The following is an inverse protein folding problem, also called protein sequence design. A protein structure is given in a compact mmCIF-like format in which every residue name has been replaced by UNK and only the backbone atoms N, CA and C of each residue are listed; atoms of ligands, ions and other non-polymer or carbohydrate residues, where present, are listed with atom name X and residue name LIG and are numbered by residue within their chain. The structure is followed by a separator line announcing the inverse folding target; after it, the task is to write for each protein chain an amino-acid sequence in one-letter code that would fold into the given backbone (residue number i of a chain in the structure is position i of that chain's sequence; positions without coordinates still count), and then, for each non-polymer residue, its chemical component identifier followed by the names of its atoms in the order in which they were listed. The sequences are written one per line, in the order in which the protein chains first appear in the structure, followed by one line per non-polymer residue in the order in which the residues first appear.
data_IF_862139831525
#
_entry.id   IF_862139831525
#
_cell.length_a   1.000
_cell.length_b   1.000
_cell.length_c   1.000
_cell.angle_alpha   90.00
_cell.angle_beta   90.00
_cell.angle_gamma   90.00
#
_symmetry.space_group_name_H-M   'P 1'
#
loop_
_entity.id
_entity.type
_entity.pdbx_description
1 polymer ?
#
# COMPACT_ATOMS: atom_id res chain seq x y z
N UNK A 1 5.83 -8.07 21.87
CA UNK A 1 6.98 -7.98 20.75
C UNK A 1 6.66 -8.24 19.39
N UNK A 2 7.71 -7.49 18.93
CA UNK A 2 7.61 -7.39 17.04
C UNK A 2 7.83 -9.14 16.40
N UNK A 3 6.99 -9.25 14.92
CA UNK A 3 7.18 -10.79 14.77
C UNK A 3 7.93 -10.46 13.25
N UNK A 4 8.78 -9.26 13.04
CA UNK A 4 9.33 -8.81 12.08
C UNK A 4 9.29 -7.38 11.77
N UNK A 5 10.30 -7.05 11.00
CA UNK A 5 10.10 -5.77 9.87
C UNK A 5 10.51 -5.79 8.45
N UNK A 6 9.44 -4.68 8.21
CA UNK A 6 9.53 -4.49 6.54
C UNK A 6 10.33 -3.26 6.55
N UNK A 7 11.65 -3.44 5.79
CA UNK A 7 12.27 -1.80 6.17
C UNK A 7 12.66 -1.17 4.95
N UNK A 8 12.38 -0.14 5.40
CA UNK A 8 12.29 0.80 4.59
C UNK A 8 13.73 0.53 2.87
N UNK A 9 13.15 1.32 2.15
CA UNK A 9 13.62 1.13 0.60
C UNK A 9 14.10 2.59 0.07
N UNK A 10 14.88 2.19 -0.40
CA UNK A 10 15.05 3.35 -1.99
C UNK A 10 16.18 3.05 -3.25
N UNK A 11 15.81 2.58 -4.12
CA UNK A 11 16.52 2.51 -5.11
C UNK A 11 17.14 4.26 -5.51
N UNK A 12 18.32 3.33 -6.03
CA UNK A 12 19.46 4.26 -7.04
C UNK A 12 19.02 4.64 -8.06
N UNK A 13 19.01 5.69 -8.52
CA UNK A 13 19.14 6.35 -9.95
C UNK A 13 20.76 5.97 -10.92
N UNK A 14 20.22 4.97 -12.03
CA UNK A 14 21.15 4.63 -13.15
C UNK A 14 22.28 5.49 -13.58
N UNK A 15 21.41 7.10 -13.98
CA UNK A 15 21.72 8.08 -14.44
C UNK A 15 21.12 8.00 -16.33
N UNK A 16 20.40 6.43 -16.32
CA UNK A 16 19.79 6.32 -17.50
C UNK A 16 18.52 7.08 -17.90
N UNK A 17 17.98 7.83 -18.67
CA UNK A 17 16.60 8.50 -18.79
C UNK A 17 15.60 7.66 -19.11
N UNK A 18 15.75 6.67 -19.27
CA UNK A 18 14.53 5.81 -19.88
C UNK A 18 14.29 4.54 -18.65
N UNK A 19 15.64 4.37 -17.74
CA UNK A 19 15.30 3.48 -16.37
C UNK A 19 14.92 3.97 -15.12
N UNK A 20 15.33 5.17 -14.74
CA UNK A 20 15.25 6.90 -13.57
C UNK A 20 13.27 7.15 -13.81
N UNK A 21 13.12 7.38 -15.02
CA UNK A 21 11.72 7.87 -15.22
C UNK A 21 10.79 6.38 -14.71
N UNK A 22 11.18 5.03 -15.45
CA UNK A 22 10.37 4.21 -14.64
C UNK A 22 10.46 3.92 -13.90
N UNK A 23 11.58 4.04 -12.89
CA UNK A 23 11.70 3.37 -11.41
C UNK A 23 10.88 4.25 -10.69
N UNK A 24 11.48 5.99 -10.92
CA UNK A 24 10.48 6.77 -10.44
C UNK A 24 9.27 6.73 -10.22
N UNK A 25 8.46 6.61 -11.73
CA UNK A 25 6.95 6.43 -11.45
C UNK A 25 6.96 5.11 -10.74
N UNK A 26 7.15 4.18 -10.93
CA UNK A 26 7.20 2.79 -9.91
C UNK A 26 7.04 3.15 -8.11
N UNK A 27 7.71 3.77 -8.47
CA UNK A 27 8.17 4.28 -6.24
C UNK A 27 7.18 5.04 -6.24
N UNK A 28 6.62 6.09 -6.96
CA UNK A 28 5.76 7.26 -6.84
C UNK A 28 4.67 6.13 -6.65
N UNK A 29 4.21 5.14 -7.24
CA UNK A 29 2.78 4.52 -7.31
C UNK A 29 2.87 4.29 -5.85
N UNK A 30 3.89 3.11 -5.06
CA UNK A 30 4.35 2.16 -4.28
C UNK A 30 4.31 2.99 -2.87
N UNK A 31 4.73 4.59 -3.01
CA UNK A 31 4.96 5.18 -1.95
C UNK A 31 3.26 5.87 -1.46
N UNK A 32 2.58 6.29 -2.63
CA UNK A 32 1.16 6.41 -2.40
C UNK A 32 0.41 6.05 -1.65
N UNK A 33 0.53 4.93 -2.51
CA UNK A 33 -0.02 3.56 -2.24
C UNK A 33 -0.01 3.38 -0.27
N UNK A 34 1.28 3.09 0.23
CA UNK A 34 2.00 2.76 1.14
C UNK A 34 1.27 4.11 2.00
N UNK A 35 1.67 4.78 2.00
CA UNK A 35 1.28 6.49 3.22
C UNK A 35 -0.05 6.41 3.32
N UNK A 36 -1.18 6.56 2.01
CA UNK A 36 -2.58 6.44 2.16
C UNK A 36 -2.91 4.97 3.15
N UNK A 37 -2.31 3.88 3.28
CA UNK A 37 -2.48 2.68 4.01
C UNK A 37 -2.38 3.54 5.44
N UNK A 38 -1.06 4.06 5.82
CA UNK A 38 -0.55 5.00 6.49
C UNK A 38 -1.31 5.58 7.32
N UNK A 39 -2.28 6.80 6.25
CA UNK A 39 -2.91 7.75 6.80
C UNK A 39 -4.17 6.97 7.44
N UNK A 40 -4.85 5.72 7.20
CA UNK A 40 -6.00 4.91 7.78
C UNK A 40 -5.59 4.14 8.65
N UNK A 41 -4.54 4.14 9.54
CA UNK A 41 -3.73 3.16 10.72
C UNK A 41 -4.49 1.62 10.11
N UNK A 42 -3.90 1.42 8.94
CA UNK A 42 -4.44 -0.02 8.01
C UNK A 42 -3.24 -0.85 8.74
N UNK A 43 -3.21 -2.28 9.29
CA UNK A 43 -2.26 -3.13 10.04
C UNK A 43 -1.35 -3.15 8.62
N UNK A 44 -1.56 -3.08 7.35
CA UNK A 44 -0.76 -3.80 5.72
C UNK A 44 -0.55 -2.56 5.24
N UNK A 45 -0.09 -1.39 6.01
CA UNK A 45 0.66 -0.24 5.46
C UNK A 45 2.13 -0.59 4.96
N UNK A 46 2.36 -1.95 5.11
CA UNK A 46 4.05 -2.37 4.36
C UNK A 46 4.16 -2.31 3.35
N UNK A 47 5.10 -2.07 2.41
CA UNK A 47 5.62 -2.05 0.89
C UNK A 47 6.40 -3.71 1.11
N UNK A 48 5.62 -4.09 0.23
CA UNK A 48 5.97 -5.78 -0.72
C UNK A 48 6.95 -5.89 -1.45
N UNK A 49 8.25 -5.79 -1.00
CA UNK A 49 9.88 -6.43 -1.62
C UNK A 49 10.39 -6.85 -1.00
N UNK A 50 10.73 -8.09 -1.59
CA UNK A 50 10.98 -8.94 -1.24
C UNK A 50 12.46 -9.09 -0.76
N UNK A 51 13.39 -7.98 -0.89
CA UNK A 51 14.81 -7.95 -0.42
C UNK A 51 14.65 -6.76 0.43
N UNK A 52 13.71 -6.73 1.11
CA UNK A 52 13.04 -5.95 2.13
C UNK A 52 12.96 -6.13 3.26
N UNK A 53 13.13 -6.95 4.31
CA UNK A 53 12.52 -7.57 5.21
C UNK A 53 13.36 -8.50 6.21
N UNK A 54 13.03 -8.43 7.75
CA UNK A 54 14.01 -9.55 8.29
C UNK A 54 12.89 -9.79 9.82
N UNK A 55 13.19 -10.94 9.72
CA UNK A 55 12.48 -11.52 11.56
C UNK A 55 13.30 -12.68 12.01
N UNK A 56 12.64 -12.90 13.01
CA UNK A 56 13.32 -14.15 13.73
C UNK A 56 12.73 -15.43 12.60
N UNK A 57 13.67 -16.59 13.43
CA UNK A 57 13.63 -17.55 12.66
C UNK A 57 12.36 -18.40 13.17
N UNK A 58 11.62 -17.78 14.58
CA UNK A 58 10.65 -18.69 15.54
C UNK A 58 9.28 -17.88 14.85
N UNK A 59 9.25 -16.80 14.26
CA UNK A 59 8.16 -16.40 13.37
C UNK A 59 8.26 -16.60 11.78
N UNK A 60 9.24 -17.28 11.23
CA UNK A 60 8.99 -17.24 10.06
C UNK A 60 8.48 -18.91 10.26
N UNK A 61 8.73 -19.93 11.29
CA UNK A 61 8.53 -20.93 11.55
C UNK A 61 6.83 -21.17 12.12
N UNK A 62 6.30 -20.46 12.81
CA UNK A 62 5.19 -20.00 13.52
C UNK A 62 3.82 -19.77 12.79
N UNK A 63 4.34 -19.32 11.40
CA UNK A 63 3.35 -18.97 10.45
C UNK A 63 3.98 -19.62 9.03
N UNK A 64 4.39 -20.72 9.28
CA UNK A 64 4.53 -21.99 8.41
C UNK A 64 5.30 -21.29 6.79
N UNK A 65 6.78 -20.78 7.23
CA UNK A 65 7.41 -20.10 6.39
C UNK A 65 6.67 -19.54 4.85
N UNK A 66 7.27 -19.39 4.08
CA UNK A 66 7.07 -18.54 2.43
C UNK A 66 6.64 -20.05 1.43
N UNK A 67 5.50 -19.96 0.97
CA UNK A 67 4.39 -20.26 0.18
C UNK A 67 5.00 -20.28 -0.99
N UNK A 68 5.57 -20.96 -1.89
CA UNK A 68 5.88 -20.50 -2.97
C UNK A 68 4.47 -20.26 -3.45
N UNK A 69 4.93 -19.20 -4.69
CA UNK A 69 3.99 -18.69 -5.86
C UNK A 69 4.74 -18.48 -7.16
N UNK A 70 4.14 -18.23 -8.33
CA UNK A 70 4.68 -17.66 -9.13
C UNK A 70 5.10 -16.06 -9.33
N UNK A 71 4.37 -15.51 -8.74
CA UNK A 71 5.08 -14.43 -7.99
C UNK A 71 3.95 -13.65 -6.52
N UNK A 72 4.56 -12.22 -6.02
CA UNK A 72 3.94 -11.68 -5.18
C UNK A 72 4.01 -12.85 -3.90
N UNK A 73 4.81 -13.72 -3.54
CA UNK A 73 5.93 -14.47 -2.15
C UNK A 73 5.67 -13.38 -1.09
N UNK A 74 5.91 -12.01 -1.09
CA UNK A 74 6.45 -11.34 -0.14
C UNK A 74 5.43 -10.56 0.18
N UNK A 75 4.22 -10.19 -0.66
CA UNK A 75 3.28 -9.95 -0.29
C UNK A 75 2.59 -10.55 0.72
N UNK A 76 2.33 -11.69 0.16
CA UNK A 76 1.53 -12.80 0.79
C UNK A 76 2.39 -13.51 2.47
N UNK A 77 3.55 -13.30 2.36
CA UNK A 77 4.36 -13.58 3.74
C UNK A 77 4.16 -12.34 4.58
N UNK A 78 4.44 -11.21 3.88
CA UNK A 78 4.34 -9.91 5.13
C UNK A 78 3.24 -9.56 5.78
N UNK A 79 1.76 -9.71 4.59
CA UNK A 79 0.14 -9.99 5.08
C UNK A 79 0.76 -11.61 6.23
N UNK A 80 0.65 -12.54 6.12
CA UNK A 80 0.74 -13.62 7.14
C UNK A 80 1.65 -13.17 8.40
N UNK A 81 2.62 -12.34 8.38
CA UNK A 81 3.33 -11.82 9.87
C UNK A 81 2.52 -11.15 10.22
N UNK A 82 1.95 -9.72 9.37
CA UNK A 82 1.17 -8.69 10.04
C UNK A 82 0.10 -9.17 10.90
N UNK A 83 -1.11 -10.66 10.51
CA UNK A 83 -1.94 -11.37 10.80
C UNK A 83 -1.50 -11.77 12.24
N UNK A 84 -0.35 -12.31 12.28
CA UNK A 84 0.56 -13.07 13.11
C UNK A 84 0.69 -12.27 14.14
N UNK A 85 1.20 -10.90 14.39
CA UNK A 85 1.53 -10.01 15.31
C UNK A 85 2.28 -8.66 14.56
N UNK A 86 2.38 -7.73 15.60
CA UNK A 86 2.96 -6.60 14.95
C UNK A 86 4.48 -6.57 14.00
N UNK A 87 4.58 -6.40 12.58
CA UNK A 87 5.24 -5.76 12.03
C UNK A 87 5.65 -4.68 12.31
N UNK A 88 6.83 -4.32 12.48
CA UNK A 88 7.77 -3.14 12.40
C UNK A 88 8.33 -2.57 10.89
N UNK A 89 7.78 -1.09 11.04
CA UNK A 89 7.99 -0.40 9.69
C UNK A 89 9.51 0.50 9.42
N UNK A 90 10.12 0.63 10.30
CA UNK A 90 11.03 1.45 11.12
C UNK A 90 12.36 1.20 11.06
N UNK A 91 13.28 1.73 10.36
CA UNK A 91 15.04 0.91 10.57
C UNK A 91 15.66 2.51 9.80
N UNK A 92 16.43 2.48 10.47
CA UNK A 92 18.01 4.14 10.37
C UNK A 92 17.97 3.65 8.69
N UNK A 93 18.47 1.98 8.65
CA UNK A 93 18.89 1.80 7.57
C UNK A 93 17.96 1.17 6.76
N UNK A 94 18.01 1.82 5.02
CA UNK A 94 17.18 1.55 4.06
C UNK A 94 17.81 0.32 3.03
N UNK A 95 17.09 -0.56 2.69
CA UNK A 95 17.84 -1.55 1.68
C UNK A 95 17.56 -0.84 0.25
N UNK A 96 18.95 -0.91 -0.81
CA UNK A 96 18.64 -0.21 -1.71
C UNK A 96 19.11 -1.11 -3.32
N UNK A 97 17.61 -1.50 -3.35
CA UNK A 97 17.65 -2.83 -4.64
C UNK A 97 18.08 -2.35 -5.85
N UNK A 98 18.44 -2.74 -6.42
CA UNK A 98 18.88 -2.23 -8.35
C UNK A 98 17.96 -2.40 -9.34
N UNK A 99 17.38 -0.84 -9.73
CA UNK A 99 16.64 -0.62 -10.69
C UNK A 99 16.65 -1.37 -12.05
N UNK A 100 17.01 -2.09 -12.35
CA UNK A 100 16.79 -2.72 -13.70
C UNK A 100 15.26 -3.38 -14.19
N UNK A 101 15.42 -3.19 -15.83
CA UNK A 101 14.67 -3.84 -16.35
C UNK A 101 14.48 -5.53 -16.78
N UNK A 102 13.70 -6.81 -15.73
CA UNK A 102 13.74 -7.97 -15.73
C UNK A 102 13.00 -8.58 -15.93
N UNK A 103 12.46 -9.47 -16.68
CA UNK A 103 11.48 -10.38 -16.89
C UNK A 103 11.21 -11.75 -15.64
N UNK A 104 11.95 -11.70 -14.94
CA UNK A 104 11.97 -13.12 -14.38
C UNK A 104 11.00 -13.00 -13.75
N UNK A 105 10.19 -12.59 -13.28
CA UNK A 105 8.83 -12.34 -12.27
C UNK A 105 7.93 -12.11 -13.13
N UNK A 106 6.76 -12.08 -12.74
CA UNK A 106 5.49 -11.92 -13.15
C UNK A 106 4.92 -10.08 -12.31
N UNK A 107 5.66 -10.29 -11.26
CA UNK A 107 5.00 -8.62 -11.27
C UNK A 107 6.28 -8.36 -10.01
N UNK A 108 6.49 -6.91 -9.67
CA UNK A 108 8.14 -6.35 -8.93
C UNK A 108 8.58 -5.19 -9.49
N UNK A 109 9.37 -4.98 -9.04
CA UNK A 109 10.58 -4.16 -9.96
C UNK A 109 10.83 -3.86 -11.64
N UNK A 110 11.55 -5.15 -12.12
CA UNK A 110 11.22 -5.16 -13.63
C UNK A 110 10.46 -5.41 -14.27
N UNK A 111 9.57 -6.52 -13.90
CA UNK A 111 8.15 -5.91 -14.58
C UNK A 111 7.39 -4.57 -14.57
N UNK A 112 7.22 -4.36 -13.61
CA UNK A 112 7.06 -2.36 -13.65
C UNK A 112 7.87 -1.70 -14.46
N UNK A 113 9.23 -1.82 -14.42
CA UNK A 113 10.30 -1.53 -14.97
C UNK A 113 9.86 -1.11 -16.89
N UNK A 114 9.61 -2.71 -17.00
CA UNK A 114 9.12 -3.39 -18.38
C UNK A 114 8.02 -2.27 -19.32
N UNK A 115 7.15 -2.47 -18.18
CA UNK A 115 5.52 -2.08 -18.72
C UNK A 115 5.58 -0.38 -18.41
N UNK A 116 6.14 0.32 -17.78
CA UNK A 116 5.72 1.75 -17.81
C UNK A 116 6.95 2.40 -18.67
N UNK A 117 8.12 1.37 -18.85
CA UNK A 117 9.08 1.71 -20.13
C UNK A 117 8.23 1.97 -21.33
N UNK A 118 6.97 1.13 -21.60
CA UNK A 118 6.31 1.09 -22.92
C UNK A 118 4.96 1.61 -22.73
N UNK A 119 5.17 2.54 -21.71
CA UNK A 119 3.77 3.82 -21.35
C UNK A 119 2.53 3.00 -20.83
N UNK A 120 3.18 1.96 -20.26
CA UNK A 120 2.20 1.20 -19.77
C UNK A 120 1.84 1.09 -18.36
N UNK A 121 0.75 1.75 -17.27
CA UNK A 121 0.88 1.90 -15.95
C UNK A 121 -0.55 1.32 -15.58
N UNK A 122 -1.26 0.59 -16.14
CA UNK A 122 -2.37 0.22 -15.93
C UNK A 122 -2.28 -1.30 -15.02
N UNK A 123 -1.27 -1.73 -14.51
CA UNK A 123 -0.95 -2.58 -12.91
C UNK A 123 -0.48 -1.98 -12.46
N UNK A 124 -0.26 -0.52 -11.82
CA UNK A 124 0.26 0.25 -10.84
C UNK A 124 -0.37 1.85 -10.63
N UNK A 125 -2.00 1.86 -11.15
CA UNK A 125 -2.19 3.14 -10.79
C UNK A 125 -2.63 3.47 -9.55
N UNK A 126 -2.43 4.89 -9.43
CA UNK A 126 -2.45 5.78 -8.60
C UNK A 126 -4.10 5.26 -8.30
N UNK A 127 -4.09 5.39 -6.69
CA UNK A 127 -5.63 5.12 -6.30
C UNK A 127 -5.93 6.31 -5.75
N UNK A 128 -6.99 6.73 -5.99
CA UNK A 128 -7.61 7.87 -5.48
C UNK A 128 -8.50 8.17 -4.04
N UNK A 129 -7.68 8.76 -3.20
CA UNK A 129 -7.39 8.75 -1.77
C UNK A 129 -8.47 8.65 -1.03
N UNK A 130 -9.69 8.78 -1.79
CA UNK A 130 -11.03 9.04 -0.77
C UNK A 130 -11.65 7.28 -0.90
N UNK A 131 -10.80 5.76 -1.90
CA UNK A 131 -11.12 5.13 -1.53
C UNK A 131 -10.49 4.34 -0.18
N UNK A 132 -9.31 4.84 0.28
CA UNK A 132 -8.88 4.57 1.41
C UNK A 132 -9.53 5.30 2.60
N UNK A 133 -10.22 6.54 2.52
CA UNK A 133 -11.04 7.07 3.46
C UNK A 133 -12.45 5.77 3.95
N UNK A 134 -13.16 5.34 2.53
CA UNK A 134 -14.05 4.59 3.01
C UNK A 134 -13.29 3.15 3.09
N UNK A 135 -12.18 2.98 3.54
CA UNK A 135 -11.88 1.62 4.01
C UNK A 135 -11.60 2.20 5.59
N UNK A 136 -11.02 3.06 5.70
CA UNK A 136 -11.14 4.09 7.17
C UNK A 136 -12.54 3.92 7.59
N UNK A 137 -13.71 4.63 7.19
CA UNK A 137 -14.85 4.33 7.79
C UNK A 137 -15.04 3.22 8.17
N UNK A 138 -14.79 1.97 7.42
CA UNK A 138 -15.20 0.53 7.42
C UNK A 138 -14.74 0.07 8.67
N UNK A 139 -13.11 0.78 8.97
CA UNK A 139 -12.35 0.14 10.30
C UNK A 139 -13.25 0.77 11.46
N UNK A 140 -13.62 2.08 11.24
CA UNK A 140 -14.40 2.79 12.67
C UNK A 140 -16.08 2.23 12.75
N UNK A 141 -16.69 1.48 12.23
CA UNK A 141 -18.19 0.58 12.34
C UNK A 141 -17.56 -0.74 12.80
N UNK A 142 -16.23 -0.84 12.78
CA UNK A 142 -16.11 -2.31 13.41
C UNK A 142 -17.06 -2.37 15.05
N UNK A 143 -16.69 -1.13 15.99
CA UNK A 143 -17.24 -0.83 17.28
C UNK A 143 -18.80 -1.24 17.29
N UNK A 144 -19.57 -0.55 15.85
CA UNK A 144 -21.23 -0.89 15.97
C UNK A 144 -21.44 -2.18 15.21
N UNK A 145 -20.67 -2.60 14.72
CA UNK A 145 -20.93 -3.86 14.15
C UNK A 145 -21.35 -4.87 15.10
N UNK A 146 -20.19 -5.05 16.25
CA UNK A 146 -20.18 -5.86 17.29
C UNK A 146 -21.15 -5.82 18.20
N UNK A 147 -21.69 -4.34 18.18
CA UNK A 147 -23.08 -4.46 19.14
C UNK A 147 -24.50 -4.76 17.98
N UNK A 148 -24.63 -4.31 16.62
CA UNK A 148 -26.03 -4.66 15.99
C UNK A 148 -24.97 -4.50 14.21
N UNK A 149 -26.48 -4.58 13.56
CA UNK A 149 -25.80 -4.89 12.42
C UNK A 149 -25.93 -2.94 11.73
N UNK A 150 -24.79 -2.90 10.83
CA UNK A 150 -24.39 -1.37 10.46
C UNK A 150 -23.65 -1.69 8.71
N UNK A 151 -24.05 -0.62 8.05
CA UNK A 151 -23.40 -0.42 7.17
C UNK A 151 -22.52 -0.04 7.03
N UNK A 152 -21.14 -0.57 5.79
CA UNK A 152 -19.70 -0.10 5.92
C UNK A 152 -19.28 -0.32 4.50
N UNK A 153 -18.92 0.69 3.93
CA UNK A 153 -18.50 1.11 2.41
C UNK A 153 -18.42 -0.18 1.55
N UNK A 154 -17.38 -1.01 2.58
CA UNK A 154 -16.87 -2.04 2.01
C UNK A 154 -17.79 -3.18 1.43
N UNK A 155 -18.90 -3.11 2.03
CA UNK A 155 -20.10 -4.29 2.00
C UNK A 155 -20.92 -4.37 0.76
N UNK A 156 -20.80 -3.97 -0.30
CA UNK A 156 -21.24 -3.40 -1.65
C UNK A 156 -19.85 -4.81 -2.29
N UNK A 157 -18.73 -4.52 -1.94
CA UNK A 157 -17.66 -4.80 -2.70
C UNK A 157 -17.45 -6.57 -1.82
N UNK A 158 -17.67 -6.69 -0.85
CA UNK A 158 -17.65 -8.37 -0.82
C UNK A 158 -19.02 -9.10 -1.09
N UNK A 159 -20.19 -8.18 -1.37
CA UNK A 159 -21.34 -8.98 -1.75
C UNK A 159 -20.94 -9.01 -3.26
N UNK A 160 -20.69 -7.97 -4.10
CA UNK A 160 -20.62 -8.49 -5.26
C UNK A 160 -19.37 -8.69 -5.94
N UNK A 161 -18.27 -8.80 -5.42
CA UNK A 161 -16.90 -9.24 -5.89
C UNK A 161 -16.43 -10.72 -5.18
N UNK A 162 -17.08 -10.89 -4.32
CA UNK A 162 -16.12 -11.99 -3.44
C UNK A 162 -17.60 -12.71 -3.01
N UNK A 163 -18.83 -12.53 -3.39
CA UNK A 163 -19.85 -13.03 -3.60
C UNK A 163 -20.24 -13.45 -1.68
N UNK A 164 -20.50 -12.66 -0.84
CA UNK A 164 -20.42 -12.35 0.47
C UNK A 164 -21.26 -11.53 0.77
N UNK A 165 -22.33 -11.97 1.17
CA UNK A 165 -23.95 -11.07 1.17
C UNK A 165 -23.58 -10.94 2.77
N UNK A 166 -23.22 -11.41 4.13
CA UNK A 166 -22.91 -11.16 5.15
C UNK A 166 -21.59 -11.60 5.84
N UNK A 167 -20.81 -11.14 5.84
CA UNK A 167 -19.18 -11.31 6.87
C UNK A 167 -19.46 -11.13 8.46
N UNK A 168 -20.38 -9.69 8.44
CA UNK A 168 -19.65 -9.24 9.70
C UNK A 168 -20.74 -10.44 10.90
N UNK A 169 -21.91 -10.52 10.47
CA UNK A 169 -22.72 -11.39 11.82
C UNK A 169 -21.39 -12.97 11.99
N UNK A 170 -21.21 -13.72 11.11
CA UNK A 170 -20.23 -14.72 11.45
C UNK A 170 -19.59 -14.60 12.52
N UNK A 171 -18.69 -13.36 11.96
CA UNK A 171 -17.46 -12.82 12.91
C UNK A 171 -17.99 -12.58 14.21
N UNK A 172 -18.80 -11.61 14.79
CA UNK A 172 -19.31 -11.18 15.81
C UNK A 172 -19.68 -12.56 16.13
N UNK A 173 -20.35 -13.46 16.14
CA UNK A 173 -20.56 -14.62 16.86
C UNK A 173 -19.80 -15.50 17.33
N UNK A 174 -18.68 -15.38 16.52
CA UNK A 174 -17.40 -15.99 16.83
C UNK A 174 -16.40 -15.59 17.91
N UNK A 175 -16.68 -14.07 18.14
CA UNK A 175 -15.71 -12.96 19.10
C UNK A 175 -16.40 -13.40 20.18
N UNK A 176 -15.53 -13.34 21.32
CA UNK A 176 -15.56 -13.59 23.03
C UNK A 176 -15.55 -11.86 23.36
N UNK A 177 -15.04 -11.05 22.61
CA UNK A 177 -14.44 -9.39 22.79
C UNK A 177 -14.64 -8.94 21.59
N UNK A 178 -14.66 -6.96 22.24
CA UNK A 178 -14.73 -6.56 21.41
C UNK A 178 -12.78 -6.69 20.30
N UNK A 179 -12.18 -5.80 21.36
CA UNK A 179 -10.56 -6.77 20.47
C UNK A 179 -10.77 -7.70 19.68
N UNK A 180 -11.59 -8.59 19.97
CA UNK A 180 -11.50 -10.30 19.26
C UNK A 180 -11.94 -10.28 17.97
N UNK A 181 -12.73 -9.25 18.04
CA UNK A 181 -13.69 -8.94 16.71
C UNK A 181 -13.39 -7.90 15.65
N UNK A 182 -12.63 -6.56 16.04
CA UNK A 182 -11.88 -5.42 15.90
C UNK A 182 -10.75 -6.59 14.77
N UNK A 183 -10.06 -7.50 15.27
CA UNK A 183 -8.62 -8.43 14.50
C UNK A 183 -9.44 -8.75 13.59
N UNK A 184 -10.55 -9.74 13.80
CA UNK A 184 -11.17 -10.71 13.04
C UNK A 184 -11.65 -9.95 11.46
N UNK A 185 -12.17 -8.32 11.97
CA UNK A 185 -12.80 -7.75 11.12
C UNK A 185 -11.55 -6.96 10.14
N UNK A 186 -10.40 -6.57 10.91
CA UNK A 186 -8.96 -6.62 9.87
C UNK A 186 -8.48 -7.32 9.20
N UNK A 187 -8.49 -8.94 9.67
CA UNK A 187 -8.17 -9.86 9.29
C UNK A 187 -8.77 -10.39 8.15
N UNK A 188 -10.41 -9.81 8.16
CA UNK A 188 -11.03 -10.01 6.91
C UNK A 188 -11.15 -9.37 5.94
N UNK A 189 -10.60 -7.68 6.14
CA UNK A 189 -10.39 -6.78 5.41
C UNK A 189 -8.64 -6.57 5.41
N UNK A 190 -8.36 -7.85 4.67
CA UNK A 190 -6.77 -8.20 4.95
C UNK A 190 -5.71 -7.05 3.48
N UNK A 191 -4.79 -7.21 3.06
CA UNK A 191 -4.21 -6.30 2.27
C UNK A 191 -4.62 -6.60 0.75
N UNK A 192 -4.94 -7.60 0.56
CA UNK A 192 -5.35 -8.31 -0.57
C UNK A 192 -6.76 -7.83 -0.63
N UNK A 193 -7.54 -8.06 -0.33
CA UNK A 193 -8.97 -7.22 0.09
C UNK A 193 -9.18 -5.79 -0.38
N UNK A 194 -8.25 -5.21 0.56
CA UNK A 194 -8.10 -3.65 0.39
C UNK A 194 -7.62 -3.45 -1.16
N UNK A 195 -6.41 -3.98 -1.78
CA UNK A 195 -6.05 -3.70 -2.96
C UNK A 195 -7.28 -4.40 -4.12
N UNK A 196 -7.88 -5.76 -3.74
CA UNK A 196 -9.00 -5.89 -4.72
C UNK A 196 -10.03 -4.60 -4.83
N UNK A 197 -10.34 -4.00 -3.57
CA UNK A 197 -11.55 -3.26 -3.32
C UNK A 197 -10.90 -1.78 -4.11
N UNK A 198 -10.09 -1.33 -3.92
CA UNK A 198 -9.66 -0.43 -4.66
C UNK A 198 -9.41 -0.23 -6.01
N UNK A 199 -9.18 -1.90 -6.67
CA UNK A 199 -8.88 -1.96 -8.25
C UNK A 199 -10.31 -1.93 -8.63
N UNK A 200 -11.40 -2.43 -8.06
CA UNK A 200 -13.09 -2.69 -8.47
C UNK A 200 -13.02 -1.02 -8.50
N UNK A 201 -13.51 -0.88 -7.47
CA UNK A 201 -14.20 0.89 -6.81
C UNK A 201 -13.58 1.68 -8.26
N UNK A 202 -11.94 2.17 -8.47
CA UNK A 202 -11.42 2.55 -8.74
C UNK A 202 -11.75 2.26 -10.84
N UNK A 203 -11.79 1.32 -10.79
CA UNK A 203 -12.49 0.97 -12.39
C UNK A 203 -13.89 1.98 -12.86
N UNK A 204 -14.22 2.07 -12.13
CA UNK A 204 -15.68 2.37 -12.12
C UNK A 204 -15.79 3.89 -11.76
N UNK A 205 -14.83 4.58 -11.89
CA UNK A 205 -14.21 6.15 -11.94
C UNK A 205 -12.88 6.39 -12.79
N UNK A 206 -13.33 7.37 -13.61
CA UNK A 206 -12.54 8.10 -15.02
C UNK A 206 -11.10 9.24 -14.42
N UNK A 207 -10.64 9.10 -12.95
CA UNK A 207 -9.92 9.97 -12.89
C UNK A 207 -8.63 9.65 -12.96
N UNK A 208 -7.82 10.77 -13.34
CA UNK A 208 -6.61 10.46 -13.81
C UNK A 208 -5.39 9.90 -12.48
N UNK A 209 -4.26 8.91 -13.07
CA UNK A 209 -3.32 9.74 -11.88
C UNK A 209 -2.51 10.37 -11.67
N UNK A 210 -2.87 11.49 -11.95
CA UNK A 210 -1.86 12.99 -12.14
C UNK A 210 -3.37 13.42 -11.04
N UNK A 211 -4.71 13.37 -11.14
CA UNK A 211 -5.44 14.15 -10.65
C UNK A 211 -5.47 13.53 -9.05
N UNK A 212 -5.24 11.91 -8.83
CA UNK A 212 -5.11 11.19 -8.17
C UNK A 212 -4.46 11.69 -7.00
N UNK A 213 -2.82 11.89 -7.40
CA UNK A 213 -1.99 12.62 -6.74
C UNK A 213 -2.04 13.82 -6.08
N UNK A 214 -1.93 14.71 -7.06
CA UNK A 214 -2.73 16.06 -6.68
C UNK A 214 -3.30 16.11 -5.66
N UNK A 215 -4.73 15.60 -5.71
CA UNK A 215 -6.04 15.95 -5.16
C UNK A 215 -5.45 15.28 -3.40
N UNK A 216 -5.07 14.24 -2.88
CA UNK A 216 -4.05 13.63 -2.57
C UNK A 216 -3.05 14.66 -1.52
N UNK A 217 -2.41 15.13 -2.20
CA UNK A 217 -1.03 15.87 -1.83
C UNK A 217 -2.20 17.42 -1.31
N UNK A 218 -3.27 18.10 -1.94
CA UNK A 218 -3.49 19.11 -1.37
C UNK A 218 -4.22 18.89 -0.46
N UNK A 219 -4.82 17.21 -0.28
CA UNK A 219 -6.04 17.39 0.94
C UNK A 219 -5.40 16.92 2.25
N UNK A 220 -4.25 16.09 2.05
CA UNK A 220 -3.56 16.12 2.81
C UNK A 220 -2.15 16.44 3.55
N UNK A 221 -1.42 16.90 2.83
CA UNK A 221 -0.14 17.64 2.50
C UNK A 221 0.26 18.82 1.94
N UNK A 222 -0.78 20.07 2.03
CA UNK A 222 -0.08 20.79 1.28
C UNK A 222 1.02 21.80 1.45
N UNK A 223 1.75 21.60 2.71
CA UNK A 223 2.99 21.79 2.64
C UNK A 223 3.74 21.44 1.65
N UNK A 224 3.90 19.94 1.01
CA UNK A 224 3.89 19.66 0.51
C UNK A 224 3.99 19.93 -1.23
N UNK A 225 3.10 20.16 -1.43
CA UNK A 225 2.37 20.88 -2.92
C UNK A 225 3.49 22.03 -2.75
N UNK A 226 3.32 22.78 -1.46
CA UNK A 226 4.10 24.25 -1.79
C UNK A 226 5.28 24.10 -2.65
N UNK A 227 5.75 22.89 -2.08
CA UNK A 227 7.41 22.66 -2.36
C UNK A 227 7.38 22.36 -3.99
N UNK A 228 6.35 21.47 -4.14
CA UNK A 228 5.71 20.41 -5.62
C UNK A 228 5.19 22.19 -6.57
N UNK A 229 5.79 23.22 -6.49
CA UNK A 229 4.95 24.12 -7.27
C UNK A 229 4.93 23.84 -8.65
N UNK A 230 5.61 22.62 -9.60
CA UNK A 230 5.41 22.37 -10.75
C UNK A 230 3.37 21.06 -10.77
N UNK A 231 3.43 21.01 -9.65
CA UNK A 231 2.68 20.00 -9.59
C UNK A 231 0.99 20.66 -9.82
N UNK A 232 0.39 21.08 -10.86
CA UNK A 232 -0.45 22.05 -10.86
C UNK A 232 -2.09 20.92 -11.58
N UNK A 233 -2.75 22.04 -11.50
CA UNK A 233 -4.20 21.19 -12.47
C UNK A 233 -4.01 20.75 -14.07
N UNK A 234 -3.88 19.75 -14.45
CA UNK A 234 -3.58 19.30 -15.62
C UNK A 234 -1.86 19.11 -15.83
N UNK A 235 -1.53 18.89 -14.83
CA UNK A 235 0.33 18.54 -14.81
C UNK A 235 -0.04 16.76 -15.74
N UNK A 236 1.36 16.24 -16.29
CA UNK A 236 1.40 15.31 -16.47
C UNK A 236 2.61 14.30 -16.16
N UNK A 237 2.54 12.89 -15.61
CA UNK A 237 4.00 12.45 -15.51
C UNK A 237 4.96 12.49 -16.80
N UNK A 238 4.32 12.07 -17.56
CA UNK A 238 5.52 12.47 -18.77
C UNK A 238 6.33 13.47 -19.24
N UNK A 239 5.19 14.29 -18.87
CA UNK A 239 6.01 15.90 -19.17
C UNK A 239 7.10 16.30 -18.05
N UNK A 240 7.29 15.74 -17.14
CA UNK A 240 7.66 15.79 -15.92
C UNK A 240 9.18 15.71 -16.15
N UNK A 241 10.77 16.10 -15.95
CA UNK A 241 11.97 15.79 -15.84
C UNK A 241 11.97 15.00 -15.01
N UNK A 242 13.10 14.19 -14.79
CA UNK A 242 13.57 13.20 -13.56
C UNK A 242 13.63 13.98 -12.74
N UNK A 243 14.17 14.74 -12.71
CA UNK A 243 14.69 15.89 -11.20
C UNK A 243 13.07 16.31 -10.55
N UNK A 244 12.05 16.16 -11.65
CA UNK A 244 10.84 17.06 -10.96
C UNK A 244 10.58 14.92 -10.21
N UNK A 245 10.15 14.30 -10.94
CA UNK A 245 9.56 13.11 -10.58
C UNK A 245 10.52 12.54 -9.55
N UNK A 246 12.05 12.86 -9.26
CA UNK A 246 12.60 12.44 -8.02
C UNK A 246 12.17 13.15 -6.89
N UNK A 247 12.24 14.72 -6.93
CA UNK A 247 11.44 15.95 -5.45
C UNK A 247 10.16 15.03 -5.28
N UNK A 248 9.20 14.50 -6.51
CA UNK A 248 8.25 13.71 -5.82
C UNK A 248 8.13 12.81 -5.09
N UNK A 249 9.05 11.69 -5.39
CA UNK A 249 9.39 10.87 -4.86
C UNK A 249 9.49 10.58 -3.26
N UNK A 250 11.06 11.46 -3.42
CA UNK A 250 11.44 11.78 -1.92
C UNK A 250 10.71 13.08 -1.34
N UNK A 251 9.57 13.27 -1.78
CA UNK A 251 8.51 14.15 -0.81
C UNK A 251 7.42 12.76 -0.56
N UNK A 252 7.26 11.65 -1.51
CA UNK A 252 6.41 11.25 -0.43
C UNK A 252 7.43 9.98 0.67
N UNK A 253 8.52 9.91 0.47
CA UNK A 253 9.43 9.01 1.22
C UNK A 253 9.86 9.71 2.17
N UNK A 254 9.60 11.09 2.48
CA UNK A 254 9.51 12.10 3.57
C UNK A 254 8.58 12.06 4.29
N UNK A 255 7.19 11.60 3.73
CA UNK A 255 5.94 11.88 4.53
C UNK A 255 5.93 10.24 4.78
N UNK A 256 6.32 9.34 4.55
CA UNK A 256 6.46 8.02 4.76
C UNK A 256 6.96 7.41 6.09
N UNK A 257 8.46 8.32 5.93
CA UNK A 257 8.92 7.97 7.24
C UNK A 257 8.78 8.53 8.22
N UNK A 258 8.32 9.99 8.05
CA UNK A 258 7.84 10.68 9.75
C UNK A 258 6.58 9.27 10.03
N UNK A 259 5.65 9.12 9.10
CA UNK A 259 4.82 7.81 9.37
C UNK A 259 5.09 6.57 10.52
N UNK A 260 6.36 6.32 9.81
CA UNK A 260 7.19 5.10 9.98
C UNK A 260 8.01 5.44 11.38
N UNK A 261 8.23 6.81 11.48
CA UNK A 261 9.07 6.96 13.21
C UNK A 261 7.68 6.72 13.87
N UNK A 262 7.08 8.09 13.55
CA UNK A 262 5.71 8.08 14.50
C UNK A 262 5.06 6.92 15.30
N UNK A 263 5.07 5.80 14.59
CA UNK A 263 4.47 4.27 15.03
C UNK A 263 5.49 3.59 15.64
N UNK A 264 6.98 3.68 14.96
CA UNK A 264 7.71 3.11 16.37
C UNK A 264 8.37 3.46 17.36
N UNK A 265 7.96 4.88 18.03
CA UNK A 265 7.69 5.42 19.17
C UNK A 265 6.26 5.19 19.95
N UNK A 266 5.30 4.92 19.14
CA UNK A 266 4.20 4.78 20.06
C UNK A 266 4.24 2.71 20.36
#
# INVERSE_FOLDING_TARGET
DAVGLSVPYYHKLSGSNAEDRAILRYEIYMRNYAVNLWRIDSPYHFTALGSAMALPVSSYRAIGGMTPKKSGEDFYFLQKLTKYGRLMSWNEEKVYPAARFSDRVFFGTGPAMIKGAGGDWDSYPIYHHSLFDDIRVTYDTFDELFEHNAASPMDTFFKEVLKQDDIWTPLRKNARTIEGFRRACRDKVDGLRILQYLKYTQSENSISDEDCLLEFLETYHPDTIKKLDFLTPGFNFVDLSVMQLDHIRDSLLGIEERYQKHKHHA
#
